data_IF_588404136982
#
_entry.id   IF_588404136982
#
_cell.length_a   1.000
_cell.length_b   1.000
_cell.length_c   1.000
_cell.angle_alpha   90.00
_cell.angle_beta   90.00
_cell.angle_gamma   90.00
#
_symmetry.space_group_name_H-M   'P 1'
#
loop_
_entity.id
_entity.type
_entity.pdbx_description
1 polymer ?
#
# COMPACT_ATOMS: atom_id res chain seq x y z
N UNK A 1 -14.85 7.80 4.85
CA UNK A 1 -14.97 6.65 5.95
C UNK A 1 -13.60 5.66 5.94
N UNK A 2 -13.60 5.62 7.55
CA UNK A 2 -12.44 4.59 8.30
C UNK A 2 -12.57 4.08 7.65
N UNK A 3 -11.73 3.04 7.35
CA UNK A 3 -11.38 1.52 6.84
C UNK A 3 -10.49 0.89 7.35
N UNK A 4 -11.08 0.11 9.00
CA UNK A 4 -10.64 -0.84 9.61
C UNK A 4 -9.88 -1.85 8.88
N UNK A 5 -8.66 -2.08 8.74
CA UNK A 5 -8.13 -3.11 8.03
C UNK A 5 -8.36 -4.64 9.29
N UNK A 6 -8.29 -5.58 8.61
CA UNK A 6 -8.30 -6.82 8.95
C UNK A 6 -6.89 -7.71 8.67
N UNK A 7 -6.51 -7.66 7.90
CA UNK A 7 -5.54 -8.16 6.89
C UNK A 7 -3.88 -7.58 6.37
N UNK A 8 -2.99 -7.05 6.36
CA UNK A 8 -2.18 -6.72 5.42
C UNK A 8 -1.08 -7.65 4.82
N UNK A 9 -1.20 -8.04 3.44
CA UNK A 9 -0.05 -9.10 3.02
C UNK A 9 1.14 -8.48 2.09
N UNK A 10 2.13 -8.77 1.86
CA UNK A 10 2.92 -8.29 1.16
C UNK A 10 4.09 -9.61 -0.06
N UNK A 11 4.32 -9.23 -1.57
CA UNK A 11 5.17 -9.48 -1.56
C UNK A 11 6.14 -8.89 -2.52
N UNK A 12 7.76 -9.34 -2.82
CA UNK A 12 8.61 -8.32 -3.05
C UNK A 12 7.87 -7.77 -4.79
N UNK A 13 8.30 -6.59 -4.96
CA UNK A 13 8.11 -5.76 -6.24
C UNK A 13 9.32 -6.81 -7.22
N UNK A 14 10.13 -6.95 -6.58
CA UNK A 14 11.18 -7.92 -7.48
C UNK A 14 10.44 -9.08 -8.22
N UNK A 15 9.48 -10.16 -7.81
CA UNK A 15 9.47 -10.84 -8.30
C UNK A 15 7.47 -10.90 -7.71
N UNK A 16 6.67 -10.84 -8.83
CA UNK A 16 5.34 -10.64 -9.02
C UNK A 16 4.87 -11.52 -8.54
N UNK A 17 5.41 -12.91 -9.17
CA UNK A 17 4.84 -14.30 -9.10
C UNK A 17 4.88 -14.87 -7.94
N UNK A 18 5.73 -14.28 -6.89
CA UNK A 18 5.57 -14.75 -5.47
C UNK A 18 4.17 -14.84 -5.21
N UNK A 19 4.37 -15.36 -3.62
CA UNK A 19 3.04 -15.23 -2.99
C UNK A 19 3.24 -14.38 -2.37
N UNK A 20 1.81 -14.23 -1.85
CA UNK A 20 1.20 -12.90 -0.56
C UNK A 20 1.85 -13.35 1.02
N UNK A 21 2.93 -13.15 1.36
CA UNK A 21 2.80 -13.56 2.88
C UNK A 21 2.08 -12.49 4.06
N UNK A 22 1.95 -12.95 5.10
CA UNK A 22 1.12 -11.93 5.92
C UNK A 22 2.07 -11.16 7.22
N UNK A 23 1.65 -9.88 6.68
CA UNK A 23 2.34 -8.91 8.15
C UNK A 23 1.91 -9.09 9.30
N UNK A 24 2.75 -9.38 10.62
CA UNK A 24 2.33 -9.82 11.81
C UNK A 24 1.65 -8.26 12.39
N UNK A 25 0.39 -7.61 12.36
CA UNK A 25 -0.12 -6.59 12.72
C UNK A 25 -0.54 -6.91 14.20
N UNK A 26 -0.38 -5.68 14.76
CA UNK A 26 -1.41 -5.33 16.62
C UNK A 26 -2.34 -4.67 16.21
N UNK A 27 -3.59 -5.34 17.10
CA UNK A 27 -4.87 -4.86 16.79
C UNK A 27 -5.10 -4.41 17.85
N UNK A 28 -5.58 -3.08 17.73
CA UNK A 28 -6.85 -2.87 16.21
C UNK A 28 -5.87 -1.80 15.18
N UNK A 29 -6.48 -3.10 14.24
CA UNK A 29 -5.60 -2.72 13.09
C UNK A 29 -5.91 -1.38 12.11
N UNK A 30 -4.67 -0.64 12.11
CA UNK A 30 -4.33 0.31 10.85
C UNK A 30 -5.27 1.26 10.58
N UNK A 31 -4.32 2.38 9.24
CA UNK A 31 -5.89 3.23 8.50
C UNK A 31 -5.20 2.81 7.05
N UNK A 32 -5.70 3.13 6.44
CA UNK A 32 -6.12 3.15 4.56
C UNK A 32 -6.53 4.82 4.42
N UNK A 33 -5.76 5.34 4.03
CA UNK A 33 -6.14 6.56 3.38
C UNK A 33 -5.96 6.75 1.63
N UNK A 34 -6.12 7.27 0.83
CA UNK A 34 -6.51 6.82 -0.94
C UNK A 34 -6.80 8.59 -0.68
N UNK A 35 -5.87 9.50 -1.87
CA UNK A 35 -6.26 10.82 -1.51
C UNK A 35 -5.71 11.19 -3.69
N UNK A 36 -6.60 11.82 -4.10
CA UNK A 36 -6.13 12.10 -5.82
C UNK A 36 -6.33 13.41 -5.74
N UNK A 37 -4.85 13.97 -6.62
CA UNK A 37 -4.36 15.28 -6.29
C UNK A 37 -4.57 15.60 -8.08
N UNK A 38 -5.20 16.80 -8.25
CA UNK A 38 -4.70 17.24 -10.00
C UNK A 38 -3.62 17.49 -10.14
N UNK A 39 -2.75 16.97 -10.76
CA UNK A 39 -1.54 17.97 -11.54
C UNK A 39 -1.85 18.35 -13.06
N UNK A 40 -0.73 19.16 -13.66
CA UNK A 40 -0.76 19.75 -15.14
C UNK A 40 -0.59 18.29 -15.97
N UNK A 41 0.24 17.52 -15.48
CA UNK A 41 0.21 15.81 -16.23
C UNK A 41 -0.87 14.84 -16.20
N UNK A 42 -1.77 15.26 -15.17
CA UNK A 42 -2.85 13.98 -15.17
C UNK A 42 -3.17 14.22 -13.77
N UNK A 43 -3.63 12.91 -12.96
CA UNK A 43 -4.48 12.90 -11.80
C UNK A 43 -3.14 11.72 -11.14
N UNK A 44 -2.87 12.63 -9.84
CA UNK A 44 -2.15 11.57 -9.08
C UNK A 44 -2.93 10.72 -7.87
N UNK A 45 -2.58 9.87 -7.73
CA UNK A 45 -3.56 8.96 -6.75
C UNK A 45 -2.08 8.65 -5.93
N UNK A 46 -2.33 8.95 -4.33
CA UNK A 46 -1.43 8.85 -3.58
C UNK A 46 -2.23 7.67 -2.53
N UNK A 47 -1.55 6.56 -2.41
CA UNK A 47 -1.71 5.87 -0.97
C UNK A 47 -0.54 5.74 0.03
N UNK A 48 -1.85 5.60 0.92
CA UNK A 48 -1.02 5.89 2.61
C UNK A 48 -1.41 4.76 3.06
N UNK A 49 -0.89 3.51 4.30
CA UNK A 49 -1.18 2.28 4.51
C UNK A 49 -0.19 2.69 5.40
N UNK A 50 -0.86 2.53 6.97
CA UNK A 50 -0.01 2.75 8.65
C UNK A 50 -1.25 1.86 8.95
N UNK A 51 -0.09 0.96 9.81
CA UNK A 51 -0.24 -0.03 10.49
C UNK A 51 0.92 -0.45 11.76
N UNK A 52 0.42 -0.95 12.31
CA UNK A 52 1.02 -1.27 13.98
C UNK A 52 1.95 -2.18 14.26
N UNK A 53 2.69 -3.16 13.79
CA UNK A 53 3.04 -4.40 13.58
C UNK A 53 3.26 -5.14 15.12
N UNK A 54 3.75 -6.53 15.22
CA UNK A 54 3.85 -7.19 16.50
C UNK A 54 5.27 -7.54 16.47
N UNK A 55 6.14 -7.08 15.20
CA UNK A 55 7.40 -7.55 15.39
C UNK A 55 8.09 -7.05 13.80
N UNK A 56 9.35 -6.63 13.83
CA UNK A 56 9.69 -6.51 12.30
C UNK A 56 10.25 -8.06 11.99
N UNK A 57 10.21 -7.66 10.54
CA UNK A 57 10.29 -9.00 9.34
C UNK A 57 11.80 -7.72 8.01
N UNK A 58 12.24 -8.79 7.81
CA UNK A 58 13.02 -8.62 6.73
C UNK A 58 12.52 -8.17 5.55
N UNK A 59 11.05 -8.30 5.06
CA UNK A 59 10.54 -8.10 3.95
C UNK A 59 10.14 -6.89 3.95
N UNK A 60 10.11 -6.17 5.04
CA UNK A 60 9.27 -4.83 5.15
C UNK A 60 10.50 -3.92 4.76
N UNK A 61 11.57 -4.06 4.88
CA UNK A 61 12.59 -3.42 4.06
C UNK A 61 12.77 -3.30 2.77
N UNK A 62 12.31 -3.78 2.06
CA UNK A 62 12.57 -4.08 0.40
C UNK A 62 11.20 -3.68 -0.30
N UNK A 63 11.01 -2.79 -1.79
CA UNK A 63 10.16 -2.61 -1.97
C UNK A 63 8.67 -3.93 -2.55
N UNK A 64 7.46 -3.40 -2.63
CA UNK A 64 6.36 -4.45 -1.94
C UNK A 64 5.72 -4.30 -3.48
N UNK A 65 4.65 -5.26 -3.31
CA UNK A 65 3.37 -5.67 -3.90
C UNK A 65 2.61 -5.60 -2.73
N UNK A 66 0.99 -4.61 -2.50
CA UNK A 66 1.28 -4.48 -0.98
C UNK A 66 -0.74 -4.68 -1.39
N UNK A 67 -1.02 -5.97 -1.06
CA UNK A 67 -2.52 -6.23 -0.37
C UNK A 67 -2.95 -5.85 1.24
N UNK A 68 -4.09 -4.96 1.08
CA UNK A 68 -4.83 -4.25 2.25
C UNK A 68 -6.08 -4.68 2.04
N UNK A 69 -6.29 -5.91 3.64
CA UNK A 69 -7.96 -6.58 2.95
C UNK A 69 -8.85 -5.15 4.41
N UNK A 70 -9.98 -5.05 4.58
CA UNK A 70 -10.50 -4.46 5.56
C UNK A 70 -12.18 -5.24 5.53
N UNK A 71 -13.52 -4.41 6.79
CA UNK A 71 -14.09 -4.83 6.31
C UNK A 71 -15.31 -4.60 5.27
N UNK A 72 -15.72 -5.46 4.20
CA UNK A 72 -16.19 -5.24 3.04
C UNK A 72 -15.50 -4.51 2.18
N UNK A 73 -13.67 -4.96 1.94
CA UNK A 73 -13.21 -4.60 0.57
C UNK A 73 -11.83 -4.91 0.46
N UNK A 74 -10.65 -4.56 -0.40
CA UNK A 74 -9.44 -5.09 -0.37
C UNK A 74 -9.21 -3.95 -1.61
N UNK A 75 -7.69 -4.26 -1.43
CA UNK A 75 -7.07 -3.42 -2.54
C UNK A 75 -5.67 -4.01 -2.54
N UNK A 76 -5.06 -4.17 -3.67
CA UNK A 76 -3.90 -4.47 -4.14
C UNK A 76 -3.25 -3.31 -4.93
N UNK A 77 -2.30 -3.05 -4.00
CA UNK A 77 -1.34 -1.43 -4.79
C UNK A 77 0.51 -2.12 -4.78
N UNK A 78 0.97 -1.24 -5.44
CA UNK A 78 2.21 -1.78 -6.04
C UNK A 78 2.49 -2.35 -7.43
N UNK A 79 3.23 -2.10 -7.79
CA UNK A 79 3.71 -3.07 -9.16
C UNK A 79 5.29 -3.02 -9.24
N UNK A 80 5.96 -4.25 -10.20
CA UNK A 80 7.20 -4.46 -10.38
C UNK A 80 8.13 -2.71 -10.61
N UNK A 81 7.50 -2.36 -11.84
CA UNK A 81 7.93 -1.07 -12.10
C UNK A 81 7.31 0.49 -11.11
N UNK A 82 5.98 0.62 -10.59
CA UNK A 82 5.72 1.15 -9.42
C UNK A 82 5.87 0.88 -8.25
N UNK A 83 6.63 0.23 -7.19
CA UNK A 83 6.64 -0.38 -6.18
C UNK A 83 5.92 0.49 -5.27
N UNK A 84 5.28 -0.26 -4.22
CA UNK A 84 5.11 0.73 -2.94
C UNK A 84 6.16 0.46 -1.81
N UNK A 85 6.91 1.81 -1.44
CA UNK A 85 7.76 1.70 -0.85
C UNK A 85 7.27 2.15 0.97
N UNK A 86 8.03 0.65 1.90
CA UNK A 86 7.49 0.30 3.03
C UNK A 86 8.39 2.02 3.51
N UNK A 87 8.00 1.89 4.62
CA UNK A 87 9.19 2.76 6.03
C UNK A 87 8.64 2.03 7.33
N UNK A 88 9.45 1.68 8.45
CA UNK A 88 9.51 1.29 9.03
C UNK A 88 9.77 2.44 10.59
N UNK A 89 8.59 2.80 11.60
CA UNK A 89 9.55 3.86 12.23
C UNK A 89 9.95 2.94 13.53
N UNK A 90 10.34 3.72 14.69
CA UNK A 90 10.77 3.60 15.98
C UNK A 90 10.14 2.57 16.57
N UNK A 91 8.82 3.57 16.48
CA UNK A 91 7.64 2.63 17.23
C UNK A 91 7.00 1.68 16.61
N UNK A 92 7.49 0.77 15.88
CA UNK A 92 6.62 -0.43 15.04
C UNK A 92 5.56 0.12 14.24
N UNK A 93 5.67 1.23 13.77
CA UNK A 93 4.69 1.53 12.55
C UNK A 93 4.83 1.13 11.06
N UNK A 94 4.03 0.66 10.90
CA UNK A 94 5.01 0.10 9.27
C UNK A 94 3.56 1.23 8.33
N UNK A 95 4.41 2.20 7.57
CA UNK A 95 3.75 3.78 6.71
C UNK A 95 4.09 2.42 4.82
N UNK A 96 3.48 2.32 4.33
CA UNK A 96 3.49 1.99 2.63
C UNK A 96 2.22 3.44 1.90
N UNK A 97 3.60 3.39 1.09
CA UNK A 97 2.93 4.82 -0.02
C UNK A 97 3.40 4.65 -1.45
N UNK A 98 2.30 4.70 -2.14
CA UNK A 98 2.57 4.29 -3.72
C UNK A 98 1.51 5.48 -4.09
N UNK A 99 2.48 6.08 -5.32
CA UNK A 99 2.04 7.16 -5.84
C UNK A 99 1.68 6.48 -7.30
N UNK A 100 0.40 6.80 -8.38
CA UNK A 100 0.34 6.62 -9.44
C UNK A 100 0.10 7.54 -10.33
N UNK A 101 0.66 8.03 -11.23
CA UNK A 101 -0.14 9.09 -12.20
C UNK A 101 -0.66 8.75 -13.26
N UNK A 102 -1.74 9.32 -13.79
CA UNK A 102 -2.79 8.78 -14.41
C UNK A 102 -2.86 9.57 -15.62
N UNK A 103 -2.81 9.32 -16.51
CA UNK A 103 -3.02 10.16 -17.46
C UNK A 103 -4.36 10.39 -18.04
N UNK A 104 -5.08 11.88 -17.82
CA UNK A 104 -6.30 11.52 -18.09
C UNK A 104 -6.72 11.84 -19.99
N UNK A 105 -6.64 10.76 -20.26
CA UNK A 105 -6.85 10.37 -21.88
C UNK A 105 -8.14 11.45 -21.95
N UNK A 106 -8.43 12.42 -22.35
CA UNK A 106 -9.42 13.01 -22.92
C UNK A 106 -10.54 12.13 -23.61
N UNK A 107 -11.13 11.65 -23.11
CA UNK A 107 -12.26 10.52 -23.92
C UNK A 107 -12.84 11.65 -25.01
N UNK A 108 -12.30 11.76 -26.02
CA UNK A 108 -13.02 12.85 -26.99
C UNK A 108 -14.08 11.55 -27.73
N UNK A 109 -15.51 11.97 -27.08
CA UNK A 109 -16.88 11.73 -27.19
C UNK A 109 -17.83 12.68 -27.81
#
# INVERSE_FOLDING_TARGET
MLKIITSIALKPAACPAAEFRRVPLISPFGNLKTATTREDAGELLTITLTATLRSDDAFLHEPAIVRVKWRGGSLVFGSKDIPALLTLTEEETLVATCKYQTSIEAVKG
#
